data_IF_936102897110
#
_entry.id   IF_936102897110
#
_cell.length_a   1.000
_cell.length_b   1.000
_cell.length_c   1.000
_cell.angle_alpha   90.00
_cell.angle_beta   90.00
_cell.angle_gamma   90.00
#
_symmetry.space_group_name_H-M   'P 1'
#
loop_
_entity.id
_entity.type
_entity.pdbx_description
1 polymer ?
#
# COMPACT_ATOMS: atom_id res chain seq x y z
N UNK A 1 2.43 -13.07 29.07
CA UNK A 1 2.34 -12.53 28.63
C UNK A 1 2.80 -12.05 27.34
N UNK A 2 3.77 -12.70 27.74
CA UNK A 2 4.63 -12.67 26.80
C UNK A 2 4.29 -12.76 25.50
N UNK A 3 3.21 -13.04 25.44
CA UNK A 3 2.66 -13.64 24.20
C UNK A 3 2.35 -12.11 23.37
N UNK A 4 1.66 -11.55 24.45
CA UNK A 4 1.46 -10.07 24.31
C UNK A 4 2.44 -9.60 23.43
N UNK A 5 3.78 -9.73 23.64
CA UNK A 5 4.68 -8.87 23.37
C UNK A 5 5.02 -9.18 21.85
N UNK A 6 4.76 -10.43 22.24
CA UNK A 6 5.52 -10.91 20.67
C UNK A 6 4.21 -10.53 19.29
N UNK A 7 3.04 -10.91 19.51
CA UNK A 7 1.83 -9.97 19.08
C UNK A 7 2.31 -8.43 19.21
N UNK A 8 2.55 -7.79 19.61
CA UNK A 8 2.92 -6.40 19.21
C UNK A 8 3.89 -6.49 18.59
N UNK A 9 5.15 -7.30 18.24
CA UNK A 9 6.14 -7.30 17.31
C UNK A 9 5.64 -7.15 16.18
N UNK A 10 4.94 -8.51 16.04
CA UNK A 10 3.82 -9.00 14.94
C UNK A 10 3.04 -7.90 13.92
N UNK A 11 2.36 -6.97 14.96
CA UNK A 11 2.10 -6.02 14.26
C UNK A 11 3.05 -4.75 13.79
N UNK A 12 4.32 -4.83 13.49
CA UNK A 12 4.52 -4.10 13.21
C UNK A 12 5.15 -4.33 11.68
N UNK A 13 5.09 -5.55 11.76
CA UNK A 13 5.79 -6.43 9.98
C UNK A 13 4.95 -7.08 9.45
N UNK A 14 3.45 -6.49 8.99
CA UNK A 14 2.39 -7.63 8.54
C UNK A 14 2.79 -7.74 6.94
N UNK A 15 2.56 -8.88 6.69
CA UNK A 15 2.61 -9.37 5.39
C UNK A 15 1.13 -9.45 4.83
N UNK A 16 0.82 -9.24 3.58
CA UNK A 16 -0.13 -9.52 2.74
C UNK A 16 0.11 -10.11 1.56
N UNK A 17 -0.75 -11.40 1.67
CA UNK A 17 -0.48 -11.92 0.14
C UNK A 17 -1.67 -12.11 -0.55
N UNK A 18 -1.92 -12.07 -1.65
CA UNK A 18 -2.93 -11.43 -2.92
C UNK A 18 -3.00 -13.02 -3.49
N UNK A 19 -3.26 -14.20 -3.65
CA UNK A 19 -3.51 -15.47 -3.85
C UNK A 19 -3.09 -15.61 -5.50
N UNK A 20 -3.39 -14.71 -6.33
CA UNK A 20 -3.52 -14.97 -7.56
C UNK A 20 -2.37 -14.71 -8.05
N UNK A 21 -1.77 -13.68 -7.46
CA UNK A 21 -0.56 -12.97 -8.19
C UNK A 21 0.53 -13.05 -7.72
N UNK A 22 0.37 -14.13 -6.24
CA UNK A 22 1.69 -14.46 -5.79
C UNK A 22 2.40 -13.00 -5.31
N UNK A 23 2.09 -12.34 -5.12
CA UNK A 23 2.38 -10.83 -4.74
C UNK A 23 2.57 -10.93 -2.93
N UNK A 24 3.57 -10.12 -2.74
CA UNK A 24 3.94 -10.70 -1.10
C UNK A 24 4.50 -8.79 -0.69
N UNK A 25 3.30 -7.92 0.51
CA UNK A 25 3.87 -6.72 0.35
C UNK A 25 4.06 -6.80 2.04
N UNK A 26 5.06 -5.90 2.66
CA UNK A 26 5.15 -5.97 3.58
C UNK A 26 4.77 -4.27 3.93
N UNK A 27 3.80 -4.11 5.23
CA UNK A 27 3.07 -3.17 5.82
C UNK A 27 3.63 -2.95 7.14
N UNK A 28 4.20 -1.63 7.06
CA UNK A 28 5.25 -1.29 8.60
C UNK A 28 4.18 0.11 8.96
N UNK A 29 3.40 -0.05 10.33
CA UNK A 29 2.93 1.44 10.28
C UNK A 29 2.74 1.05 12.36
N UNK A 30 2.17 2.60 12.20
CA UNK A 30 2.29 3.14 13.68
C UNK A 30 1.10 1.92 14.34
N UNK A 31 0.32 1.70 14.09
CA UNK A 31 -0.69 0.45 14.34
C UNK A 31 -1.54 0.36 13.29
N UNK A 32 -2.12 -0.86 13.43
CA UNK A 32 -2.72 -1.66 12.38
C UNK A 32 -3.55 -2.81 13.33
N UNK A 33 -4.88 -2.49 12.69
CA UNK A 33 -6.41 -3.20 12.60
C UNK A 33 -6.78 -4.26 11.41
N UNK A 34 -7.19 -5.15 11.85
CA UNK A 34 -7.79 -6.74 10.91
C UNK A 34 -9.28 -6.37 11.66
N UNK A 35 -10.41 -5.99 10.39
CA UNK A 35 -11.33 -6.02 10.83
C UNK A 35 -12.18 -7.74 10.22
N UNK A 36 -13.56 -7.74 11.21
CA UNK A 36 -14.07 -9.16 11.04
C UNK A 36 -14.30 -9.59 9.69
N UNK A 37 -14.40 -8.72 8.65
CA UNK A 37 -14.66 -8.87 7.31
C UNK A 37 -13.73 -9.41 6.21
N UNK A 38 -12.22 -9.19 7.06
CA UNK A 38 -11.11 -9.50 6.93
C UNK A 38 -10.01 -8.40 5.83
N UNK A 39 -10.80 -7.48 6.08
CA UNK A 39 -10.16 -5.74 5.39
C UNK A 39 -9.35 -5.55 6.75
N UNK A 40 -8.64 -4.86 6.42
CA UNK A 40 -7.07 -4.19 6.93
C UNK A 40 -6.83 -2.65 7.11
N UNK A 41 -6.63 -2.09 8.23
CA UNK A 41 -6.30 -0.78 8.42
C UNK A 41 -4.34 -0.70 8.77
N UNK A 42 -4.09 0.31 8.36
CA UNK A 42 -3.00 0.58 8.89
C UNK A 42 -3.00 1.97 8.83
N UNK A 43 -2.37 2.31 10.39
CA UNK A 43 -2.32 3.57 10.27
C UNK A 43 -1.28 4.64 10.88
N UNK A 44 -0.98 5.62 10.56
CA UNK A 44 0.50 6.38 11.30
C UNK A 44 1.77 5.97 10.52
N UNK A 45 2.37 6.66 9.77
CA UNK A 45 3.64 6.37 9.18
C UNK A 45 3.60 5.18 8.95
N UNK A 46 2.86 4.94 7.53
CA UNK A 46 2.62 3.57 6.71
C UNK A 46 3.30 3.58 5.96
N UNK A 47 4.50 2.42 5.85
CA UNK A 47 5.45 1.94 4.45
C UNK A 47 4.72 0.51 3.85
N UNK A 48 4.60 0.53 2.90
CA UNK A 48 4.56 -0.64 2.11
C UNK A 48 5.33 -1.05 1.15
N UNK A 49 5.95 -2.54 1.15
CA UNK A 49 7.32 -2.56 0.10
C UNK A 49 6.44 -3.71 -0.59
N UNK A 50 7.05 -4.10 -1.57
CA UNK A 50 6.89 -5.47 -2.36
C UNK A 50 7.97 -6.18 -2.28
N UNK A 51 7.46 -7.73 -2.09
CA UNK A 51 8.18 -8.53 -2.52
C UNK A 51 9.28 -8.67 -4.30
N UNK A 52 8.64 -7.95 -4.94
CA UNK A 52 8.95 -7.39 -6.51
C UNK A 52 9.50 -6.32 -6.35
N UNK A 53 10.27 -6.42 -7.20
CA UNK A 53 10.56 -4.49 -8.17
C UNK A 53 11.18 -3.67 -6.81
N UNK A 54 11.17 -4.01 -6.41
CA UNK A 54 11.84 -2.53 -5.26
C UNK A 54 10.41 -1.42 -5.14
N UNK A 55 9.12 -1.74 -5.09
CA UNK A 55 8.54 -1.28 -4.88
C UNK A 55 7.74 -0.63 -3.73
N UNK A 56 7.94 0.44 -3.34
CA UNK A 56 7.73 0.86 -1.89
C UNK A 56 6.60 1.97 -2.30
N UNK A 57 5.93 2.31 -1.21
CA UNK A 57 5.34 3.76 -0.56
C UNK A 57 4.59 3.97 0.59
N UNK A 58 4.57 5.15 0.97
CA UNK A 58 4.35 5.91 2.56
C UNK A 58 3.38 6.44 1.87
N UNK A 59 2.55 6.72 3.40
CA UNK A 59 1.66 7.72 3.30
C UNK A 59 0.65 7.24 4.58
N UNK A 60 -0.55 8.50 4.79
CA UNK A 60 -0.88 8.38 6.97
C UNK A 60 -1.64 7.32 6.89
N UNK A 61 -2.19 6.84 6.09
CA UNK A 61 -3.18 5.73 6.17
C UNK A 61 -3.16 4.68 5.09
N UNK A 62 -3.42 3.76 5.52
CA UNK A 62 -3.14 2.16 4.46
C UNK A 62 -4.87 1.42 4.29
N UNK A 63 -5.53 1.52 3.51
CA UNK A 63 -6.61 0.38 4.24
C UNK A 63 -6.70 -0.72 2.76
N UNK A 64 -7.01 -2.11 3.15
CA UNK A 64 -7.06 -3.05 2.20
C UNK A 64 -8.58 -3.69 1.91
N UNK A 65 -9.48 -3.51 1.13
CA UNK A 65 -10.93 -3.96 1.07
C UNK A 65 -10.97 -5.16 0.76
N UNK A 66 -11.10 -6.74 1.16
CA UNK A 66 -11.02 -7.43 0.38
C UNK A 66 -12.05 -7.96 -0.04
N UNK A 67 -13.25 -7.38 -0.30
CA UNK A 67 -14.32 -7.22 -1.04
C UNK A 67 -14.38 -6.53 -2.68
N UNK A 68 -13.71 -5.43 -2.35
CA UNK A 68 -13.14 -4.47 -3.68
C UNK A 68 -12.15 -5.05 -4.38
N UNK A 69 -11.03 -5.58 -3.43
CA UNK A 69 -9.83 -6.12 -3.97
C UNK A 69 -9.17 -4.80 -4.04
N UNK A 70 -9.10 -4.12 -3.63
CA UNK A 70 -8.49 -2.68 -3.20
C UNK A 70 -7.43 -2.17 -2.33
N UNK A 71 -6.34 -1.73 -2.51
CA UNK A 71 -5.49 -1.25 -1.66
C UNK A 71 -5.62 0.31 -1.25
N UNK A 72 -5.70 1.11 -0.53
CA UNK A 72 -6.17 2.29 -0.71
C UNK A 72 -5.15 3.16 0.16
N UNK A 73 -3.89 4.05 -0.29
CA UNK A 73 -3.20 4.50 0.54
C UNK A 73 -3.99 5.93 0.44
N UNK A 74 -3.54 6.49 1.83
CA UNK A 74 -4.75 7.97 1.96
C UNK A 74 -3.80 8.80 2.74
N UNK A 75 -3.47 10.10 2.02
CA UNK A 75 -2.79 10.80 2.85
C UNK A 75 -1.63 11.09 2.72
N UNK A 76 -0.74 12.47 2.28
CA UNK A 76 0.82 12.29 2.08
C UNK A 76 1.58 11.28 1.17
N UNK A 77 0.66 10.70 0.32
CA UNK A 77 1.19 9.53 -0.48
C UNK A 77 2.27 10.02 -1.66
N UNK A 78 3.72 8.98 -1.14
CA UNK A 78 4.57 8.88 -2.03
C UNK A 78 4.67 7.35 -2.65
N UNK A 79 4.82 6.94 -4.04
CA UNK A 79 5.30 6.42 -4.26
C UNK A 79 6.40 6.11 -5.37
N UNK A 80 7.55 4.96 -5.04
CA UNK A 80 8.52 4.81 -5.64
C UNK A 80 8.56 3.25 -6.58
N UNK A 81 8.95 3.53 -8.15
CA UNK A 81 9.30 2.23 -8.41
C UNK A 81 7.77 1.21 -8.85
N UNK A 82 6.97 1.99 -9.06
CA UNK A 82 5.52 1.18 -9.66
C UNK A 82 5.99 1.01 -10.54
N UNK A 83 5.70 -0.57 -11.14
CA UNK A 83 5.70 -0.78 -12.19
C UNK A 83 4.29 -1.89 -13.05
N UNK A 84 3.77 -1.69 -14.30
CA UNK A 84 2.91 -1.92 -14.85
C UNK A 84 3.56 -3.14 -15.80
N UNK A 85 2.48 -3.82 -15.60
CA UNK A 85 2.52 -5.13 -16.62
C UNK A 85 3.19 -4.54 -17.92
N UNK A 86 2.68 -3.53 -18.16
CA UNK A 86 2.80 -3.12 -20.05
C UNK A 86 4.70 -2.45 -20.13
N UNK A 87 5.09 -2.30 -19.09
CA UNK A 87 6.62 -1.72 -19.35
C UNK A 87 6.49 -0.57 -19.19
N UNK A 88 5.48 0.31 -18.78
CA UNK A 88 5.28 1.97 -17.91
C UNK A 88 6.21 1.64 -16.75
N UNK A 89 6.88 2.50 -16.47
CA UNK A 89 7.76 2.59 -15.18
C UNK A 89 7.45 3.71 -14.22
N UNK A 90 6.74 3.91 -13.48
CA UNK A 90 6.41 5.41 -12.58
C UNK A 90 7.53 5.15 -11.28
N UNK A 91 8.96 6.00 -11.60
CA UNK A 91 9.90 6.37 -10.91
C UNK A 91 9.56 7.05 -9.68
N UNK A 92 8.42 7.73 -9.29
CA UNK A 92 8.24 8.52 -8.54
C UNK A 92 6.89 9.34 -8.99
N UNK A 93 5.83 9.15 -7.40
CA UNK A 93 5.15 9.92 -7.85
C UNK A 93 4.08 10.49 -6.39
N UNK A 94 3.37 11.58 -6.52
CA UNK A 94 3.27 12.21 -5.32
C UNK A 94 1.76 12.23 -5.15
N UNK A 95 0.59 12.32 -4.22
CA UNK A 95 -0.36 12.42 -4.48
C UNK A 95 -1.65 12.34 -3.00
N UNK A 96 -2.59 12.41 -3.06
CA UNK A 96 -3.58 12.34 -1.70
C UNK A 96 -3.76 11.21 -1.57
N UNK A 97 -3.75 10.42 -2.83
CA UNK A 97 -5.01 9.34 -2.20
C UNK A 97 -4.37 8.04 -3.65
N UNK A 98 -3.61 6.98 -3.35
CA UNK A 98 -3.69 6.07 -3.86
C UNK A 98 -4.18 4.66 -4.09
N UNK A 99 -5.29 4.01 -5.26
CA UNK A 99 -5.78 3.48 -4.70
C UNK A 99 -4.80 2.30 -6.11
N UNK A 100 -4.90 0.77 -5.56
CA UNK A 100 -4.33 -0.65 -6.42
C UNK A 100 -5.36 -1.50 -6.46
N UNK A 101 -5.55 -1.71 -7.45
CA UNK A 101 -6.46 -2.74 -7.53
C UNK A 101 -5.84 -3.95 -7.44
N UNK A 102 -6.00 -4.82 -6.59
CA UNK A 102 -5.37 -6.22 -6.70
C UNK A 102 -5.65 -7.31 -7.69
N UNK A 103 -5.89 -7.15 -8.22
CA UNK A 103 -6.76 -8.47 -8.83
C UNK A 103 -5.93 -8.51 -10.62
N UNK A 104 -5.84 -7.10 -10.85
CA UNK A 104 -5.47 -5.96 -12.05
C UNK A 104 -4.51 -5.68 -12.06
N UNK A 105 -3.70 -5.24 -10.94
CA UNK A 105 -2.40 -4.80 -10.91
C UNK A 105 -2.88 -2.93 -11.13
N UNK A 106 -3.80 -2.41 -12.20
CA UNK A 106 -4.22 -0.97 -12.26
C UNK A 106 -3.69 0.14 -10.69
N UNK A 107 -3.81 1.27 -11.36
CA UNK A 107 -3.81 1.94 -10.04
C UNK A 107 -4.40 3.09 -10.72
N UNK A 108 -5.14 3.88 -9.46
CA UNK A 108 -5.10 5.79 -9.67
C UNK A 108 -4.94 5.94 -8.73
N UNK A 109 -4.22 7.47 -8.95
CA UNK A 109 -3.90 8.31 -8.06
C UNK A 109 -4.80 9.74 -8.77
N UNK A 110 -5.03 10.16 -7.11
CA UNK A 110 -6.03 11.46 -6.78
C UNK A 110 -5.34 12.70 -6.08
N UNK A 111 -5.49 13.36 -6.49
CA UNK A 111 -5.06 14.34 -5.50
C UNK A 111 -6.69 15.27 -5.09
N UNK A 112 -6.67 16.04 -3.80
CA UNK A 112 -7.50 16.79 -3.27
C UNK A 112 -7.79 18.25 -3.40
N UNK A 113 -8.50 19.21 -3.79
CA UNK A 113 -8.57 19.93 -3.65
C UNK A 113 -7.72 20.97 -4.28
N UNK A 114 -7.06 21.90 -4.25
CA UNK A 114 -5.82 22.49 -5.20
C UNK A 114 -4.39 22.04 -5.22
N UNK A 115 -3.98 20.64 -5.14
CA UNK A 115 -3.50 19.31 -4.79
C UNK A 115 -3.14 19.12 -6.30
N UNK A 116 -2.20 18.77 -6.35
CA UNK A 116 -1.73 17.53 -7.85
C UNK A 116 -0.89 16.66 -8.20
N UNK A 117 -1.53 15.57 -8.68
CA UNK A 117 -0.82 14.28 -8.82
C UNK A 117 0.63 14.84 -9.39
N UNK A 118 1.67 14.33 -8.55
CA UNK A 118 2.94 14.69 -10.27
C UNK A 118 3.78 13.15 -9.87
N UNK A 119 4.05 13.10 -10.77
CA UNK A 119 4.39 11.85 -11.10
C UNK A 119 5.92 11.46 -12.57
N UNK A 120 6.98 10.93 -12.03
CA UNK A 120 8.18 10.85 -13.03
C UNK A 120 8.06 9.90 -13.52
N UNK A 121 8.22 9.63 -15.07
CA UNK A 121 7.62 8.20 -15.40
C UNK A 121 8.92 7.68 -15.89
N UNK A 122 9.39 6.54 -16.50
CA UNK A 122 10.68 6.08 -17.08
C UNK A 122 10.35 4.97 -17.97
N UNK A 123 10.58 5.07 -19.19
CA UNK A 123 10.59 4.18 -20.56
C UNK A 123 11.30 3.39 -20.70
#
# INVERSE_FOLDING_TARGET
MRRLLLAAVVFLHTEISFAEEKLNYTVTSDSQIQNVKGGFEAIGNVIIKSSKNNFEASSNKLTYDKDARTLKLVGNVFVKNLESDEGLSIQESYGDELTIFTDSGLFKFNSENKNRVKTKLKF
#
